data_IF_130826874394
#
_entry.id   IF_130826874394
#
_cell.length_a   1.000
_cell.length_b   1.000
_cell.length_c   1.000
_cell.angle_alpha   90.00
_cell.angle_beta   90.00
_cell.angle_gamma   90.00
#
_symmetry.space_group_name_H-M   'P 1'
#
loop_
_entity.id
_entity.type
_entity.pdbx_description
1 polymer ?
#
# COMPACT_ATOMS: atom_id res chain seq x y z
N UNK A 1 -0.48 6.50 -13.92
CA UNK A 1 0.71 5.73 -12.94
C UNK A 1 0.87 5.31 -12.98
N UNK A 2 1.82 4.44 -12.47
CA UNK A 2 2.26 3.41 -12.19
C UNK A 2 1.84 2.38 -10.61
N UNK A 3 2.17 0.94 -11.00
CA UNK A 3 1.99 1.14 -9.32
C UNK A 3 2.42 1.17 -7.87
N UNK A 4 3.65 1.85 -8.51
CA UNK A 4 4.85 2.92 -7.13
C UNK A 4 3.95 4.23 -7.20
N UNK A 5 3.85 4.74 -8.10
CA UNK A 5 3.27 6.03 -8.20
C UNK A 5 1.97 5.59 -6.97
N UNK A 6 1.41 5.20 -7.62
CA UNK A 6 -0.18 4.54 -7.11
C UNK A 6 0.11 4.67 -4.88
N UNK A 7 0.81 3.66 -5.36
CA UNK A 7 1.41 2.88 -3.81
C UNK A 7 2.19 4.53 -3.04
N UNK A 8 3.22 5.26 -3.58
CA UNK A 8 3.57 6.73 -2.77
C UNK A 8 2.47 7.59 -2.59
N UNK A 9 1.29 7.58 -3.43
CA UNK A 9 0.06 8.53 -3.52
C UNK A 9 -0.86 8.04 -1.97
N UNK A 10 -1.00 6.68 -1.93
CA UNK A 10 -1.66 6.15 -1.24
C UNK A 10 -0.68 6.45 0.47
N UNK A 11 0.21 6.40 0.69
CA UNK A 11 1.19 6.48 1.39
C UNK A 11 0.83 7.94 2.13
N UNK A 12 1.11 8.65 1.16
CA UNK A 12 1.14 10.50 1.09
C UNK A 12 0.14 10.64 1.83
N UNK A 13 -1.41 10.02 1.39
CA UNK A 13 -2.50 10.37 1.39
C UNK A 13 -2.65 9.94 3.04
N UNK A 14 -2.31 8.77 3.27
CA UNK A 14 -2.85 8.36 4.73
C UNK A 14 -2.09 8.99 5.78
N UNK A 15 -0.85 9.77 5.28
CA UNK A 15 0.07 10.48 5.89
C UNK A 15 -0.84 11.72 6.62
N UNK A 16 -1.50 11.70 5.36
CA UNK A 16 -2.01 14.01 5.35
C UNK A 16 -3.49 13.26 6.29
N UNK A 17 -4.44 12.27 6.28
CA UNK A 17 -5.42 11.58 6.78
C UNK A 17 -4.79 11.76 8.32
N UNK A 18 -3.68 10.51 8.54
CA UNK A 18 -3.35 10.60 10.07
C UNK A 18 -3.44 12.12 10.63
N UNK A 19 -2.37 12.99 10.32
CA UNK A 19 -2.23 14.32 10.40
C UNK A 19 -3.57 15.46 11.18
N UNK A 20 -4.35 14.88 9.89
CA UNK A 20 -5.52 16.02 9.87
C UNK A 20 -6.78 15.35 11.13
N UNK A 21 -5.90 14.10 11.70
CA UNK A 21 -6.90 13.36 12.94
C UNK A 21 -6.44 13.56 13.98
N UNK A 22 -4.79 14.35 13.74
CA UNK A 22 -4.48 14.65 15.17
C UNK A 22 -3.35 13.60 15.52
N UNK A 23 -3.40 12.24 14.88
CA UNK A 23 -2.54 11.26 14.88
C UNK A 23 -1.41 11.43 14.98
N UNK A 24 -0.35 11.02 16.13
CA UNK A 24 0.98 11.50 16.15
C UNK A 24 2.03 10.01 16.06
N UNK A 25 1.43 9.24 14.56
CA UNK A 25 1.96 7.91 13.93
C UNK A 25 2.23 8.24 12.38
N UNK A 26 3.25 8.15 12.23
CA UNK A 26 3.66 8.45 10.58
C UNK A 26 3.72 6.81 9.86
N UNK A 27 3.10 7.08 8.70
CA UNK A 27 3.22 5.78 7.51
C UNK A 27 4.75 5.78 6.82
N UNK A 28 6.12 4.75 7.28
CA UNK A 28 6.42 5.30 6.12
C UNK A 28 6.81 3.97 5.56
N UNK A 29 7.45 4.11 4.24
CA UNK A 29 7.55 3.06 3.28
C UNK A 29 8.60 1.83 3.45
N UNK A 30 8.25 0.87 2.90
CA UNK A 30 9.23 -0.23 3.28
C UNK A 30 10.60 0.07 3.14
N UNK A 31 11.59 -0.28 3.96
CA UNK A 31 13.52 0.14 3.62
C UNK A 31 13.38 1.51 3.68
N UNK A 32 12.32 2.59 4.23
CA UNK A 32 12.23 3.98 4.50
C UNK A 32 12.12 4.49 6.23
N UNK A 33 12.46 3.25 7.18
CA UNK A 33 11.70 3.92 8.50
C UNK A 33 13.44 4.73 9.12
N UNK A 34 13.33 5.44 9.57
CA UNK A 34 14.90 6.36 9.94
C UNK A 34 15.19 5.58 11.12
N UNK A 35 16.62 4.93 11.31
CA UNK A 35 16.89 4.41 12.58
C UNK A 35 16.98 5.37 13.71
N UNK A 36 16.09 5.07 15.07
CA UNK A 36 15.25 5.76 15.83
C UNK A 36 14.39 6.59 15.73
N UNK A 37 13.41 5.97 14.60
CA UNK A 37 12.00 6.62 14.75
C UNK A 37 11.14 6.31 15.96
N UNK A 38 10.56 6.97 16.09
CA UNK A 38 9.51 7.31 17.39
C UNK A 38 8.62 6.20 17.26
N UNK A 39 7.90 5.62 18.58
CA UNK A 39 6.83 4.84 18.59
C UNK A 39 5.80 5.62 18.68
N UNK A 40 4.34 5.50 18.32
CA UNK A 40 4.23 4.54 17.08
C UNK A 40 4.15 4.63 15.66
N UNK A 41 4.09 3.89 14.84
CA UNK A 41 4.49 4.54 13.90
C UNK A 41 4.00 3.08 12.75
N UNK A 42 3.51 3.55 11.44
CA UNK A 42 3.69 2.25 10.92
C UNK A 42 4.46 2.43 9.40
N UNK A 43 4.71 0.98 8.91
CA UNK A 43 5.45 0.56 7.65
C UNK A 43 4.69 0.48 6.92
N UNK A 44 4.76 1.07 5.75
CA UNK A 44 3.60 0.32 4.92
C UNK A 44 4.27 0.09 3.28
N UNK A 45 3.65 -1.35 2.83
CA UNK A 45 4.80 -1.69 1.60
C UNK A 45 3.69 -2.37 0.54
N UNK A 46 3.63 -2.66 -0.47
CA UNK A 46 2.37 -2.89 -1.31
C UNK A 46 3.40 -4.60 -2.40
N UNK A 47 2.15 -5.55 -2.39
CA UNK A 47 2.44 -6.53 -3.28
C UNK A 47 1.07 -6.98 -4.07
N UNK A 48 1.82 -6.91 -5.52
CA UNK A 48 0.86 -6.96 -6.80
C UNK A 48 0.34 -8.91 -6.65
N UNK A 49 -0.79 -9.07 -7.07
CA UNK A 49 -1.49 -10.13 -6.71
C UNK A 49 -1.95 -10.78 -8.29
N UNK A 50 -2.42 -9.35 -8.91
CA UNK A 50 -2.95 -9.81 -10.36
C UNK A 50 -2.77 -8.98 -11.44
N UNK A 51 -2.28 -9.20 -12.13
CA UNK A 51 -2.13 -8.13 -13.54
C UNK A 51 -3.10 -8.73 -14.57
N UNK A 52 -3.77 -8.23 -15.56
CA UNK A 52 -4.57 -8.29 -16.63
C UNK A 52 -4.96 -7.14 -17.67
N UNK A 53 -4.47 -7.39 -18.59
CA UNK A 53 -4.43 -6.11 -19.78
C UNK A 53 -5.98 -6.12 -20.15
N UNK A 54 -6.30 -4.59 -19.85
CA UNK A 54 -7.51 -4.17 -20.42
C UNK A 54 -8.19 -4.23 -21.85
N UNK A 55 -9.06 -5.22 -21.57
CA UNK A 55 -9.91 -5.77 -22.80
C UNK A 55 -10.32 -4.97 -23.88
N UNK A 56 -10.31 -3.64 -24.11
CA UNK A 56 -10.73 -2.58 -24.97
C UNK A 56 -9.89 -1.27 -25.04
N UNK A 57 -9.78 -1.26 -26.26
CA UNK A 57 -9.03 0.12 -26.27
C UNK A 57 -8.19 1.35 -25.30
N UNK A 58 -8.10 0.68 -24.17
CA UNK A 58 -7.91 2.04 -22.97
C UNK A 58 -6.29 1.37 -22.69
N UNK A 59 -5.67 2.27 -22.35
CA UNK A 59 -4.17 2.26 -22.36
C UNK A 59 -4.03 1.96 -20.87
N UNK A 60 -3.78 0.63 -20.01
CA UNK A 60 -3.85 0.45 -18.78
C UNK A 60 -3.86 -1.01 -18.68
N UNK A 61 -3.50 -1.58 -17.61
CA UNK A 61 -3.81 -2.52 -17.01
C UNK A 61 -4.29 -2.90 -15.83
N UNK A 62 -5.45 -3.66 -15.76
CA UNK A 62 -5.94 -3.75 -14.41
C UNK A 62 -5.12 -4.53 -13.33
N UNK A 63 -5.14 -3.71 -12.82
CA UNK A 63 -4.33 -4.59 -11.18
C UNK A 63 -4.63 -4.84 -10.03
N UNK A 64 -4.25 -6.27 -9.33
CA UNK A 64 -5.27 -6.63 -8.04
C UNK A 64 -3.94 -6.23 -7.64
N UNK A 65 -4.14 -5.53 -6.29
CA UNK A 65 -2.73 -5.30 -5.38
C UNK A 65 -3.04 -5.49 -3.80
N UNK A 66 -2.15 -5.57 -3.15
CA UNK A 66 -2.54 -5.02 -1.59
C UNK A 66 -1.52 -4.05 -0.99
N UNK A 67 -2.22 -3.34 -0.34
CA UNK A 67 -1.74 -2.23 0.56
C UNK A 67 -1.52 -2.60 1.48
N UNK A 68 -0.42 -3.03 2.57
CA UNK A 68 0.29 -3.56 3.89
C UNK A 68 0.45 -2.36 4.33
N UNK A 69 -0.24 -2.48 5.79
CA UNK A 69 0.21 -1.46 6.87
C UNK A 69 0.35 -2.46 8.20
N UNK A 70 1.94 -2.12 8.61
CA UNK A 70 2.32 -2.72 9.93
C UNK A 70 2.68 -1.63 10.74
N UNK A 71 1.82 -1.94 11.99
CA UNK A 71 1.72 -1.23 13.10
C UNK A 71 2.71 -1.59 14.04
N UNK A 72 3.40 -0.57 14.47
CA UNK A 72 4.12 -0.68 15.72
C UNK A 72 4.26 0.43 17.05
N UNK A 73 4.05 -0.63 18.03
CA UNK A 73 4.05 0.52 19.33
C UNK A 73 4.98 0.41 20.26
N UNK A 74 5.04 0.66 21.22
CA UNK A 74 6.01 0.59 22.35
C UNK A 74 5.04 0.12 23.55
N UNK A 75 5.15 -1.07 24.35
CA UNK A 75 4.48 -1.27 25.39
C UNK A 75 5.26 -0.64 26.39
N UNK A 76 5.27 -0.54 27.55
CA UNK A 76 5.59 -0.82 29.01
C UNK A 76 5.21 -2.11 29.67
N UNK A 77 6.09 -2.68 30.33
CA UNK A 77 6.11 -4.41 30.53
C UNK A 77 5.02 -4.86 31.05
N UNK A 78 4.14 -4.15 31.98
CA UNK A 78 3.02 -4.57 33.30
C UNK A 78 1.66 -3.77 33.42
N UNK A 79 1.60 -2.47 32.37
CA UNK A 79 -0.15 -2.20 32.34
C UNK A 79 -0.35 -1.41 31.07
N UNK A 80 -0.01 -2.06 30.14
CA UNK A 80 -0.55 -1.95 28.27
C UNK A 80 -1.56 -1.79 28.40
N UNK A 81 -2.72 -0.41 28.98
CA UNK A 81 -3.75 -0.42 28.11
C UNK A 81 -3.94 -0.24 26.61
N UNK A 82 -4.33 -1.75 25.86
CA UNK A 82 -4.10 -2.13 24.33
C UNK A 82 -5.02 -0.69 23.51
N UNK A 83 -5.82 -1.08 24.25
CA UNK A 83 -7.26 0.30 23.63
C UNK A 83 -6.24 1.60 23.45
N UNK A 84 -5.50 1.91 24.35
CA UNK A 84 -4.83 3.02 23.82
C UNK A 84 -3.99 2.92 23.11
N UNK A 85 -3.06 2.05 23.64
CA UNK A 85 -2.12 1.52 22.28
C UNK A 85 -1.92 1.62 20.93
N UNK A 86 -3.44 0.91 20.66
CA UNK A 86 -3.68 0.81 19.24
C UNK A 86 -4.93 1.67 18.60
N UNK A 87 -5.00 2.81 19.97
CA UNK A 87 -5.80 4.23 19.09
C UNK A 87 -5.33 4.19 17.48
N UNK A 88 -4.20 4.29 17.00
CA UNK A 88 -3.57 4.86 15.97
C UNK A 88 -4.27 4.03 14.62
N UNK A 89 -3.81 2.84 15.09
CA UNK A 89 -4.19 1.83 14.24
C UNK A 89 -5.65 1.27 14.05
N UNK A 90 -6.42 1.74 15.13
CA UNK A 90 -7.91 1.80 14.93
C UNK A 90 -8.46 2.94 13.87
N UNK A 91 -7.87 4.46 13.80
CA UNK A 91 -8.00 5.20 12.92
C UNK A 91 -7.84 5.21 11.85
N UNK A 92 -6.37 4.60 11.25
CA UNK A 92 -5.81 4.10 10.02
C UNK A 92 -6.99 3.29 9.64
N UNK A 93 -7.45 1.98 9.91
CA UNK A 93 -8.02 1.49 9.91
C UNK A 93 -9.51 2.09 9.20
N UNK A 94 -10.41 2.66 9.88
CA UNK A 94 -11.55 3.57 9.81
C UNK A 94 -11.50 4.12 8.57
N UNK A 95 -10.27 5.11 8.44
CA UNK A 95 -9.86 6.19 7.51
C UNK A 95 -10.06 5.34 6.10
N UNK A 96 -8.70 4.28 5.75
CA UNK A 96 -8.94 3.39 4.74
C UNK A 96 -10.40 2.47 4.39
N UNK A 97 -10.76 2.02 5.12
CA UNK A 97 -12.33 1.38 5.35
C UNK A 97 -13.56 2.09 4.97
N UNK A 98 -13.27 3.34 5.25
CA UNK A 98 -14.67 4.69 5.58
C UNK A 98 -14.86 4.20 3.75
N UNK A 99 -16.03 4.58 3.13
CA UNK A 99 -16.56 4.74 1.90
C UNK A 99 -16.20 6.15 1.43
N UNK A 100 -16.12 7.00 2.26
CA UNK A 100 -15.66 8.09 2.27
C UNK A 100 -14.49 8.62 2.22
N UNK A 101 -13.32 8.13 2.52
CA UNK A 101 -11.90 7.78 2.60
C UNK A 101 -11.47 8.40 1.30
N UNK A 102 -10.72 9.49 1.34
CA UNK A 102 -10.24 10.05 0.11
C UNK A 102 -8.84 9.65 -0.39
N UNK A 103 -8.44 8.62 0.10
CA UNK A 103 -6.71 7.42 0.32
C UNK A 103 -7.59 6.99 -1.22
N UNK A 104 -9.05 6.33 -0.93
CA UNK A 104 -9.33 5.38 -2.06
C UNK A 104 -9.98 6.43 -3.56
N UNK A 105 -10.46 7.73 -3.41
CA UNK A 105 -10.94 8.38 -4.34
C UNK A 105 -9.81 8.93 -5.68
N UNK A 106 -10.08 8.16 -6.23
CA UNK A 106 -9.56 8.17 -7.53
C UNK A 106 -8.34 7.35 -8.12
N UNK A 107 -7.56 6.95 -6.81
CA UNK A 107 -5.88 6.05 -6.32
C UNK A 107 -6.23 4.34 -6.99
N UNK A 108 -7.31 3.91 -6.10
CA UNK A 108 -7.41 2.48 -5.88
C UNK A 108 -9.30 2.12 -5.72
N UNK A 109 -9.63 1.09 -6.17
CA UNK A 109 -11.20 0.24 -5.33
C UNK A 109 -10.81 -0.51 -4.27
N UNK A 110 -11.13 -0.35 -3.16
CA UNK A 110 -10.95 -1.51 -1.53
C UNK A 110 -12.49 -2.36 -1.96
N UNK A 111 -11.64 -3.83 -1.94
CA UNK A 111 -12.19 -5.22 -2.64
C UNK A 111 -12.15 -5.76 -0.97
N UNK A 112 -11.07 -5.84 -0.60
CA UNK A 112 -11.98 -6.39 0.77
C UNK A 112 -10.81 -6.14 1.69
N UNK A 113 -10.57 -6.33 3.31
CA UNK A 113 -9.21 -5.97 3.84
C UNK A 113 -9.21 -7.12 4.90
N UNK A 114 -7.89 -7.44 5.41
CA UNK A 114 -7.51 -8.51 6.61
C UNK A 114 -6.94 -7.51 7.59
N UNK A 115 -6.99 -8.72 8.61
CA UNK A 115 -6.04 -8.31 9.73
C UNK A 115 -4.59 -9.68 9.97
N UNK A 116 -3.75 -9.25 10.53
CA UNK A 116 -2.79 -10.08 10.59
C UNK A 116 -2.38 -9.99 12.29
N UNK A 117 -2.53 -11.26 12.94
CA UNK A 117 -2.14 -11.39 14.56
C UNK A 117 -1.29 -10.44 15.15
N UNK A 118 -1.50 -10.43 16.43
CA UNK A 118 -0.70 -9.62 17.39
C UNK A 118 0.72 -9.80 17.60
N UNK A 119 1.58 -9.67 17.06
CA UNK A 119 3.21 -10.21 17.40
C UNK A 119 3.64 -9.53 18.35
N UNK A 120 4.59 -9.87 19.58
CA UNK A 120 5.59 -9.15 20.73
C UNK A 120 7.24 -9.55 20.22
N UNK A 121 7.54 -8.43 19.90
CA UNK A 121 9.19 -8.53 19.16
C UNK A 121 9.54 -8.21 20.71
N UNK A 122 10.82 -9.17 21.18
CA UNK A 122 11.27 -8.85 22.62
C UNK A 122 12.75 -8.64 22.24
N UNK A 123 13.27 -7.61 22.89
CA UNK A 123 14.64 -6.77 22.00
C UNK A 123 14.86 -5.54 23.27
N UNK A 124 14.62 -5.61 24.86
CA UNK A 124 14.72 -4.66 25.53
C UNK A 124 13.82 -3.56 25.88
N UNK A 125 12.85 -3.36 24.98
CA UNK A 125 11.90 -3.09 25.26
C UNK A 125 10.59 -3.70 24.03
N UNK A 126 9.69 -3.63 24.57
CA UNK A 126 8.71 -4.66 24.17
C UNK A 126 7.98 -4.24 23.12
N UNK A 127 8.21 -4.46 21.80
CA UNK A 127 7.37 -3.74 20.85
C UNK A 127 5.95 -4.73 20.57
N UNK A 128 5.37 -4.23 20.36
CA UNK A 128 4.17 -4.87 19.75
C UNK A 128 4.17 -4.61 18.35
N UNK A 129 3.28 -5.52 17.32
CA UNK A 129 3.19 -5.46 16.02
C UNK A 129 1.82 -5.88 15.53
N UNK A 130 1.23 -5.13 14.25
CA UNK A 130 -0.55 -5.51 14.15
C UNK A 130 -0.15 -5.07 12.52
N UNK A 131 -0.86 -5.86 11.73
CA UNK A 131 -1.03 -5.91 10.58
C UNK A 131 -2.38 -5.17 9.91
N UNK A 132 -2.37 -4.60 9.03
CA UNK A 132 -3.78 -4.42 7.91
C UNK A 132 -3.42 -4.56 6.59
N UNK A 133 -4.13 -5.36 5.84
CA UNK A 133 -3.67 -5.65 4.28
C UNK A 133 -5.06 -5.69 3.88
N UNK A 134 -4.76 -4.49 2.66
CA UNK A 134 -6.36 -3.74 2.15
C UNK A 134 -6.03 -4.50 0.71
N UNK A 135 -6.78 -5.37 0.39
CA UNK A 135 -7.10 -5.80 -1.17
C UNK A 135 -7.59 -4.61 -2.14
N UNK A 136 -7.11 -4.29 -2.85
CA UNK A 136 -7.21 -3.21 -3.90
C UNK A 136 -7.15 -3.52 -5.43
N UNK A 137 -7.96 -3.03 -6.28
CA UNK A 137 -8.10 -2.95 -7.74
C UNK A 137 -7.68 -1.12 -7.97
N UNK A 138 -7.15 -1.42 -9.34
CA UNK A 138 -6.67 -0.43 -9.92
C UNK A 138 -6.44 -0.19 -11.41
N UNK A 139 -6.71 0.58 -11.85
CA UNK A 139 -5.54 0.84 -13.53
C UNK A 139 -4.36 1.40 -13.63
N UNK A 140 -3.26 0.93 -14.01
CA UNK A 140 -2.12 0.62 -14.12
C UNK A 140 -1.41 0.89 -14.78
N UNK A 141 -0.27 2.46 -15.69
CA UNK A 141 0.00 2.09 -16.75
C UNK A 141 1.46 0.84 -16.93
N UNK A 142 1.90 0.36 -18.09
CA UNK A 142 3.15 -0.13 -18.28
C UNK A 142 4.25 0.62 -18.13
N UNK A 143 4.91 0.20 -16.88
CA UNK A 143 6.48 0.47 -17.31
C UNK A 143 7.14 -0.51 -18.09
N UNK A 144 7.90 -0.43 -18.97
CA UNK A 144 8.75 -1.50 -19.88
C UNK A 144 10.55 -0.74 -19.59
N UNK A 145 10.72 -2.49 -18.84
CA UNK A 145 12.42 -2.22 -18.61
C UNK A 145 12.80 -2.07 -20.00
N UNK A 146 12.24 -2.51 -21.30
CA UNK A 146 12.83 -3.01 -22.56
C UNK A 146 13.40 -1.37 -23.45
N UNK A 147 12.45 -0.16 -22.64
CA UNK A 147 12.42 1.06 -23.29
C UNK A 147 13.38 1.74 -21.89
N UNK A 148 14.42 1.57 -21.07
CA UNK A 148 14.99 1.97 -19.97
C UNK A 148 14.33 2.34 -18.92
N UNK A 149 12.99 1.71 -18.71
CA UNK A 149 12.41 2.52 -17.58
C UNK A 149 11.13 3.24 -18.17
N UNK A 150 10.94 3.71 -19.65
CA UNK A 150 10.26 4.81 -19.92
C UNK A 150 8.94 4.23 -19.93
N UNK A 151 7.32 5.23 -19.17
CA UNK A 151 6.59 4.52 -19.26
C UNK A 151 5.98 4.52 -20.78
N UNK A 152 5.33 3.17 -21.09
CA UNK A 152 4.54 2.78 -22.50
C UNK A 152 3.50 3.11 -22.45
N UNK A 153 2.50 3.23 -23.79
CA UNK A 153 1.08 2.82 -23.57
C UNK A 153 0.66 1.44 -24.03
N UNK A 154 -0.29 0.89 -23.36
CA UNK A 154 -0.41 -0.70 -22.98
C UNK A 154 -0.68 -0.94 -24.90
N UNK A 155 -0.79 -0.20 -25.80
CA UNK A 155 -1.39 -0.24 -27.16
C UNK A 155 0.07 -0.71 -27.65
N UNK A 156 1.03 0.32 -27.40
CA UNK A 156 2.26 0.02 -28.05
C UNK A 156 3.13 -1.00 -27.32
N UNK A 157 2.78 -1.49 -26.17
CA UNK A 157 3.06 -3.23 -25.60
C UNK A 157 2.56 -4.03 -26.51
N UNK A 158 1.39 -4.01 -26.68
CA UNK A 158 0.52 -5.07 -27.24
C UNK A 158 0.87 -5.16 -28.87
N UNK A 159 0.91 -4.25 -29.56
CA UNK A 159 1.19 -4.13 -30.87
C UNK A 159 3.09 -4.99 -30.80
N UNK A 160 3.72 -4.36 -29.68
CA UNK A 160 4.98 -5.41 -29.97
C UNK A 160 4.88 -6.46 -29.68
N UNK A 161 4.26 -7.04 -28.80
CA UNK A 161 3.86 -8.50 -28.52
C UNK A 161 3.32 -9.34 -29.92
N UNK A 162 2.39 -9.01 -30.49
CA UNK A 162 1.64 -8.90 -31.86
C UNK A 162 2.90 -9.04 -33.15
N UNK A 163 3.66 -8.58 -33.34
CA UNK A 163 4.44 -8.50 -34.29
C UNK A 163 5.64 -9.96 -33.69
N UNK A 164 6.39 -9.99 -32.41
CA UNK A 164 7.10 -11.02 -31.99
C UNK A 164 6.33 -12.35 -32.15
N UNK A 165 4.95 -12.56 -32.05
CA UNK A 165 4.19 -13.55 -31.95
C UNK A 165 4.24 -13.76 -34.12
N UNK A 166 4.06 -12.79 -34.86
CA UNK A 166 4.31 -13.02 -36.32
C UNK A 166 5.18 -13.22 -36.54
N UNK A 167 6.53 -12.84 -35.99
CA UNK A 167 8.01 -13.57 -36.14
C UNK A 167 8.25 -15.03 -36.53
N UNK A 168 7.47 -15.55 -35.10
CA UNK A 168 7.54 -16.70 -34.90
C UNK A 168 6.85 -18.10 -35.89
N UNK A 169 5.90 -17.55 -36.40
CA UNK A 169 5.00 -18.08 -37.76
C UNK A 169 6.15 -18.07 -38.74
#
# INVERSE_FOLDING_TARGET
MTIIEKYYAMNKALNQALAAQGVNARAYKYGAVPKGASYPYFQSAYRVTYRQPFASSISGVLTNFEFILNFFTAAPSDEANDAKLFEPYEIARELITSPESFIWGGIATLLSHDETPEFRLKGGLEVLQRGLVFACQTVTTFVSSIHGGEEIAVDDVIDTIREALHEEV
#
